data_IF_057860220840
#
_entry.id   IF_057860220840
#
_cell.length_a   1.000
_cell.length_b   1.000
_cell.length_c   1.000
_cell.angle_alpha   90.00
_cell.angle_beta   90.00
_cell.angle_gamma   90.00
#
_symmetry.space_group_name_H-M   'P 1'
#
loop_
_entity.id
_entity.type
_entity.pdbx_description
1 polymer ?
#
# COMPACT_ATOMS: atom_id res chain seq x y z
N UNK A 1 -19.35 1.98 -0.80
CA UNK A 1 -19.26 2.73 -1.49
C UNK A 1 -18.86 2.19 -3.01
N UNK A 2 -19.18 2.65 -4.08
CA UNK A 2 -18.61 2.46 -5.22
C UNK A 2 -17.14 2.81 -5.57
N UNK A 3 -16.31 2.19 -5.73
CA UNK A 3 -15.33 1.97 -6.04
C UNK A 3 -14.83 2.63 -7.82
N UNK A 4 -14.70 4.28 -7.94
CA UNK A 4 -14.31 4.56 -9.60
C UNK A 4 -13.48 3.30 -10.57
N UNK A 5 -14.03 3.16 -11.01
CA UNK A 5 -13.25 2.61 -12.45
C UNK A 5 -11.80 2.64 -12.75
N UNK A 6 -11.34 3.59 -12.30
CA UNK A 6 -9.76 4.40 -12.27
C UNK A 6 -8.66 4.09 -11.63
N UNK A 7 -9.65 3.51 -10.17
CA UNK A 7 -9.36 3.35 -9.31
C UNK A 7 -9.17 1.67 -8.75
N UNK A 8 -9.71 0.89 -9.40
CA UNK A 8 -9.84 -0.45 -9.26
C UNK A 8 -8.66 -1.45 -8.83
N UNK A 9 -6.93 -1.09 -8.97
CA UNK A 9 -5.86 -1.91 -8.71
C UNK A 9 -5.78 -1.86 -7.45
N UNK A 10 -6.71 -0.40 -6.59
CA UNK A 10 -6.43 -0.33 -5.00
C UNK A 10 -6.94 -1.56 -4.38
N UNK A 11 -7.94 -2.55 -5.13
CA UNK A 11 -8.59 -3.48 -4.77
C UNK A 11 -8.15 -4.57 -4.53
N UNK A 12 -7.77 -5.25 -3.27
CA UNK A 12 -6.98 -6.45 -3.18
C UNK A 12 -7.65 -7.47 -4.16
N UNK A 13 -6.85 -8.18 -5.12
CA UNK A 13 -7.67 -8.96 -5.89
C UNK A 13 -7.84 -10.42 -5.24
N UNK A 14 -9.10 -10.84 -4.92
CA UNK A 14 -9.69 -11.47 -4.79
C UNK A 14 -11.09 -11.84 -4.64
N UNK A 15 -12.27 -10.75 -5.14
CA UNK A 15 -13.76 -11.10 -5.08
C UNK A 15 -13.95 -10.73 -6.81
N UNK A 16 -14.29 -11.23 -7.49
CA UNK A 16 -14.77 -11.09 -8.54
C UNK A 16 -16.30 -10.56 -8.63
N UNK A 17 -16.64 -10.24 -7.63
CA UNK A 17 -18.55 -9.52 -7.48
C UNK A 17 -18.81 -8.43 -7.02
N UNK A 18 -19.33 -7.83 -8.12
CA UNK A 18 -20.03 -6.42 -7.85
C UNK A 18 -20.84 -5.95 -7.08
N UNK A 19 -21.27 -7.13 -5.90
CA UNK A 19 -21.44 -5.98 -4.80
C UNK A 19 -21.29 -7.25 -3.63
N UNK A 20 -20.52 -6.72 -2.68
CA UNK A 20 -19.36 -6.95 -1.99
C UNK A 20 -19.99 -6.40 -0.48
N UNK A 21 -21.23 -7.36 0.42
CA UNK A 21 -21.29 -7.01 2.44
C UNK A 21 -20.79 -5.75 2.32
N UNK A 22 -19.27 -6.49 2.92
CA UNK A 22 -18.29 -5.41 3.81
C UNK A 22 -17.36 -5.04 2.81
N UNK A 23 -16.91 -4.02 3.39
CA UNK A 23 -15.69 -3.27 2.67
C UNK A 23 -14.80 -2.50 3.75
N UNK A 24 -13.53 -2.90 3.99
CA UNK A 24 -12.44 -2.82 4.68
C UNK A 24 -11.83 -1.48 3.73
N UNK A 25 -11.37 -0.73 4.28
CA UNK A 25 -10.39 0.81 3.80
C UNK A 25 -9.58 0.94 4.77
N UNK A 26 -7.99 0.67 4.08
CA UNK A 26 -6.93 0.92 4.49
C UNK A 26 -6.27 2.05 4.07
N UNK A 27 -6.07 3.09 5.13
CA UNK A 27 -5.55 4.96 4.66
C UNK A 27 -4.25 4.51 5.09
N UNK A 28 -3.27 4.69 3.93
CA UNK A 28 -1.49 4.34 4.37
C UNK A 28 -0.84 5.19 3.76
N UNK A 29 0.28 5.73 4.53
CA UNK A 29 0.77 6.91 3.69
C UNK A 29 2.79 5.85 3.70
N UNK A 30 3.05 5.77 2.68
CA UNK A 30 4.04 4.99 2.21
C UNK A 30 5.29 5.89 2.85
N UNK A 31 5.52 6.52 3.99
CA UNK A 31 6.61 7.38 4.67
C UNK A 31 6.17 7.28 5.86
N UNK A 32 4.88 6.97 6.63
CA UNK A 32 4.91 6.71 7.73
C UNK A 32 5.20 5.31 8.33
N UNK A 33 5.68 5.45 9.36
CA UNK A 33 6.42 3.95 9.91
C UNK A 33 5.36 3.21 10.56
N UNK A 34 4.29 3.84 11.13
CA UNK A 34 3.13 3.31 11.31
C UNK A 34 2.32 2.69 10.47
N UNK A 35 2.10 2.84 9.26
CA UNK A 35 1.78 2.81 8.17
C UNK A 35 2.48 1.48 7.38
N UNK A 36 3.74 1.45 7.84
CA UNK A 36 4.60 0.32 7.41
C UNK A 36 4.09 -1.17 8.77
N UNK A 37 4.14 -0.76 9.83
CA UNK A 37 3.95 -1.71 10.43
C UNK A 37 2.36 -1.96 10.28
N UNK A 38 1.17 -1.55 10.59
CA UNK A 38 0.03 -1.89 10.03
C UNK A 38 -0.09 -2.50 9.03
N UNK A 39 0.51 -2.20 8.07
CA UNK A 39 0.78 -3.06 6.52
C UNK A 39 0.96 -4.56 6.16
N UNK A 40 2.08 -4.40 7.26
CA UNK A 40 3.00 -5.97 7.52
C UNK A 40 2.32 -6.72 8.35
N UNK A 41 1.86 -6.27 9.49
CA UNK A 41 0.87 -7.02 10.25
C UNK A 41 -0.56 -7.37 9.25
N UNK A 42 -1.69 -7.06 8.87
CA UNK A 42 -2.62 -6.80 8.37
C UNK A 42 -2.30 -7.46 6.81
N UNK A 43 -1.54 -7.19 5.92
CA UNK A 43 -1.56 -7.83 4.79
C UNK A 43 -1.37 -9.01 4.19
N UNK A 44 -0.69 -10.06 5.36
CA UNK A 44 -0.88 -11.39 5.09
C UNK A 44 -2.01 -12.26 5.49
N UNK A 45 -2.42 -11.46 6.72
CA UNK A 45 -3.84 -12.20 7.18
C UNK A 45 -5.22 -11.57 6.39
N UNK A 46 -4.96 -10.33 6.22
CA UNK A 46 -6.38 -10.09 5.13
C UNK A 46 -6.07 -10.85 3.80
N UNK A 47 -4.84 -11.06 3.32
CA UNK A 47 -4.99 -11.93 1.56
C UNK A 47 -5.42 -12.79 2.24
N UNK A 48 -5.23 -13.61 3.25
CA UNK A 48 -5.60 -14.86 3.48
C UNK A 48 -7.29 -15.26 3.68
N UNK A 49 -7.92 -13.81 4.75
CA UNK A 49 -9.47 -14.28 4.48
C UNK A 49 -9.76 -13.64 3.40
N UNK A 50 -9.66 -12.98 2.37
CA UNK A 50 -10.09 -12.84 1.62
C UNK A 50 -10.13 -13.80 0.35
N UNK A 51 -9.17 -14.30 0.45
CA UNK A 51 -8.72 -15.61 -0.55
C UNK A 51 -9.56 -16.71 -0.50
N UNK A 52 -9.89 -17.15 1.30
CA UNK A 52 -10.11 -18.29 1.74
C UNK A 52 -11.44 -18.03 2.54
N UNK A 53 -11.54 -17.39 3.20
CA UNK A 53 -12.94 -16.97 4.11
C UNK A 53 -14.01 -16.79 3.31
N UNK A 54 -13.77 -15.27 3.00
CA UNK A 54 -14.21 -14.17 2.59
C UNK A 54 -14.53 -13.60 1.28
N UNK A 55 -14.33 -14.42 0.48
CA UNK A 55 -14.22 -14.12 -1.53
C UNK A 55 -15.46 -13.64 -2.35
N UNK A 56 -16.76 -13.65 -1.31
CA UNK A 56 -17.89 -12.77 -1.82
C UNK A 56 -17.90 -11.64 -1.35
N UNK A 57 -17.75 -12.03 0.17
CA UNK A 57 -18.29 -10.95 1.23
C UNK A 57 -17.43 -9.99 1.51
N UNK A 58 -16.19 -9.88 1.61
CA UNK A 58 -15.28 -9.07 2.52
C UNK A 58 -14.46 -8.56 0.65
N UNK A 59 -14.59 -6.86 0.92
CA UNK A 59 -13.56 -6.40 -0.06
C UNK A 59 -12.47 -5.38 0.70
N UNK A 60 -11.18 -5.53 0.12
CA UNK A 60 -10.31 -4.89 1.07
C UNK A 60 -9.91 -3.60 -0.23
N UNK A 61 -9.74 -2.66 0.25
CA UNK A 61 -9.07 -1.03 -0.46
C UNK A 61 -7.78 -0.47 0.11
N UNK A 62 -7.26 -0.65 -0.51
CA UNK A 62 -5.93 0.89 -0.43
C UNK A 62 -6.36 1.74 -0.62
N UNK A 63 -6.43 2.86 0.62
CA UNK A 63 -6.53 4.17 0.16
C UNK A 63 -5.13 5.08 0.71
N UNK A 64 -4.69 5.64 -0.84
CA UNK A 64 -3.34 6.62 -0.60
C UNK A 64 -3.58 7.85 0.39
N UNK A 65 -3.14 8.28 1.77
CA UNK A 65 -3.23 8.89 2.53
C UNK A 65 -1.84 9.34 2.82
N UNK A 66 -1.74 11.05 2.18
CA UNK A 66 -0.73 11.70 2.35
C UNK A 66 -0.42 12.20 3.32
N UNK A 67 0.45 12.40 4.32
CA UNK A 67 0.26 13.16 5.74
C UNK A 67 1.73 14.29 5.40
N UNK A 68 0.87 15.47 5.28
CA UNK A 68 1.98 16.89 4.93
C UNK A 68 3.30 16.95 5.32
N UNK A 69 3.56 16.17 6.68
CA UNK A 69 4.65 16.59 7.53
C UNK A 69 5.55 15.45 6.61
N UNK A 70 5.31 14.48 5.89
CA UNK A 70 6.40 14.16 5.09
C UNK A 70 6.74 14.16 3.99
N UNK A 71 7.97 14.63 3.94
CA UNK A 71 8.33 15.13 2.40
C UNK A 71 8.39 14.82 1.41
N UNK A 72 8.44 13.67 1.63
CA UNK A 72 8.42 12.45 0.23
C UNK A 72 7.07 11.43 -0.50
N UNK A 73 6.40 11.82 0.94
CA UNK A 73 4.70 11.21 0.95
C UNK A 73 4.00 11.37 -0.48
N UNK A 74 4.53 12.73 -1.32
CA UNK A 74 3.79 13.12 -2.50
C UNK A 74 4.34 12.16 -3.77
N UNK A 75 5.90 12.32 -3.56
CA UNK A 75 6.78 11.60 -4.72
C UNK A 75 6.05 9.91 -4.62
N UNK A 76 6.29 9.31 -3.60
CA UNK A 76 5.62 8.27 -3.53
C UNK A 76 4.57 7.82 -3.94
N UNK A 77 3.42 8.65 -3.29
CA UNK A 77 2.48 8.54 -3.45
C UNK A 77 2.00 8.73 -5.03
N UNK A 78 2.63 9.42 -5.64
CA UNK A 78 2.59 9.57 -7.14
C UNK A 78 2.76 8.71 -7.92
N UNK A 79 3.71 7.69 -7.63
CA UNK A 79 4.34 6.82 -8.18
C UNK A 79 4.11 5.43 -8.12
N UNK A 80 2.97 5.32 -6.85
CA UNK A 80 2.46 3.99 -6.68
C UNK A 80 0.90 4.63 -7.65
N UNK A 81 0.01 5.71 -7.70
CA UNK A 81 -0.79 6.41 -8.29
C UNK A 81 -0.57 6.24 -10.16
N UNK A 82 1.40 6.39 -10.44
CA UNK A 82 1.56 6.06 -11.98
C UNK A 82 1.36 4.63 -11.84
N UNK A 83 1.63 3.33 -11.08
CA UNK A 83 1.77 1.94 -11.44
C UNK A 83 0.21 1.84 -11.61
N UNK A 84 -0.88 2.29 -10.58
CA UNK A 84 -1.93 2.07 -10.63
C UNK A 84 -2.40 2.29 -11.93
N UNK A 85 -2.32 3.58 -12.43
CA UNK A 85 -2.58 3.92 -14.22
C UNK A 85 -2.25 2.80 -14.92
N UNK A 86 -0.72 2.23 -15.44
CA UNK A 86 0.07 1.68 -15.85
C UNK A 86 -0.53 -0.23 -15.42
N UNK A 87 -0.39 -0.50 -14.73
CA UNK A 87 -0.41 -2.11 -14.22
C UNK A 87 -1.08 -2.03 -13.18
N UNK A 88 -2.65 -1.82 -13.34
CA UNK A 88 -3.68 -2.16 -11.86
C UNK A 88 -3.66 -3.14 -11.20
N UNK A 89 -2.49 -4.33 -11.58
CA UNK A 89 -2.36 -5.90 -11.14
C UNK A 89 -1.50 -5.68 -10.11
N UNK A 90 -0.33 -4.85 -10.24
CA UNK A 90 1.16 -4.60 -9.68
C UNK A 90 0.78 -4.18 -8.79
N UNK A 91 -0.19 -3.32 -8.54
CA UNK A 91 -0.51 -1.91 -7.08
C UNK A 91 0.07 -2.20 -6.10
N UNK A 92 -0.27 -3.63 -5.37
CA UNK A 92 -0.17 -4.45 -4.30
C UNK A 92 0.84 -4.73 -4.26
N UNK A 93 1.64 -4.86 -5.22
CA UNK A 93 2.61 -5.78 -5.37
C UNK A 93 4.01 -4.66 -4.80
N UNK A 94 3.64 -3.10 -5.74
CA UNK A 94 4.92 -2.49 -5.54
C UNK A 94 4.68 -1.78 -4.30
N UNK A 95 2.99 -1.89 -4.08
CA UNK A 95 3.21 -1.38 -2.61
C UNK A 95 3.92 -2.09 -1.56
N UNK A 96 3.97 -3.14 -1.71
CA UNK A 96 4.84 -4.10 -0.34
C UNK A 96 6.02 -3.54 -0.77
N UNK A 97 6.58 -3.67 -1.92
CA UNK A 97 8.02 -3.41 -1.74
C UNK A 97 8.44 -1.82 -1.65
N UNK A 98 7.66 -1.16 -1.79
CA UNK A 98 7.54 0.84 -0.86
C UNK A 98 7.71 0.02 0.34
N UNK A 99 6.77 -0.11 1.15
CA UNK A 99 6.83 -0.58 2.54
C UNK A 99 8.34 -1.33 3.12
N UNK A 100 8.70 -2.33 2.20
CA UNK A 100 9.58 -3.09 2.67
C UNK A 100 10.65 -2.12 2.53
N UNK A 101 11.26 -1.60 1.52
CA UNK A 101 12.33 0.08 1.49
C UNK A 101 12.12 0.97 1.99
N UNK A 102 10.82 1.63 2.85
CA UNK A 102 10.66 3.12 3.17
C UNK A 102 11.74 3.64 4.17
N UNK A 103 12.63 3.08 4.49
CA UNK A 103 13.55 3.99 5.31
C UNK A 103 14.52 4.76 4.53
N UNK A 104 14.03 4.14 2.98
CA UNK A 104 14.94 4.83 1.63
C UNK A 104 14.13 6.02 1.41
N UNK A 105 13.38 6.54 1.81
CA UNK A 105 12.27 7.49 0.90
C UNK A 105 12.33 8.18 2.29
N UNK A 106 12.44 8.16 3.82
CA UNK A 106 12.66 9.33 4.71
C UNK A 106 13.48 10.66 4.63
N UNK A 107 12.88 11.79 4.59
CA UNK A 107 12.93 13.12 4.37
C UNK A 107 14.55 13.13 4.66
N UNK A 108 15.54 12.89 5.10
CA UNK A 108 16.93 13.20 5.49
C UNK A 108 17.25 12.38 4.06
N UNK A 109 18.26 13.66 3.93
CA UNK A 109 19.54 13.15 2.58
C UNK A 109 20.44 11.79 2.80
N UNK A 110 19.88 10.73 2.98
CA UNK A 110 20.90 9.76 3.35
C UNK A 110 22.06 9.58 1.90
N UNK A 111 22.83 10.48 1.84
CA UNK A 111 24.28 10.11 0.86
C UNK A 111 24.72 8.69 0.93
N UNK A 112 24.11 8.58 -0.21
CA UNK A 112 24.39 6.93 -0.92
C UNK A 112 25.68 6.82 -0.78
N UNK A 113 26.13 6.52 0.23
CA UNK A 113 28.15 6.19 0.69
C UNK A 113 28.58 6.19 2.02
N UNK A 114 27.83 6.04 3.04
CA UNK A 114 28.35 5.55 4.49
C UNK A 114 27.98 4.14 4.96
N UNK A 115 28.26 3.16 4.43
CA UNK A 115 27.90 1.94 5.11
C UNK A 115 28.95 0.80 5.25
N UNK A 116 29.54 1.77 5.97
CA UNK A 116 30.21 1.01 6.93
C UNK A 116 30.39 1.47 8.00
N UNK A 117 29.72 1.81 9.02
CA UNK A 117 29.56 2.15 10.55
C UNK A 117 28.33 1.68 11.09
N UNK A 118 27.32 1.46 10.78
CA UNK A 118 26.66 0.12 11.51
C UNK A 118 26.40 -1.22 11.54
N UNK A 119 27.72 -1.76 11.90
CA UNK A 119 27.20 -2.82 13.15
C UNK A 119 28.42 -2.81 14.58
N UNK A 120 27.15 -2.47 15.60
CA UNK A 120 27.26 -3.24 16.73
C UNK A 120 26.59 -3.10 17.60
#
# INVERSE_FOLDING_TARGET
MALPPQFAGQLLPASTQSQVPHTLEIYLDYTCPYSRKLFQTLHPAITSLVTQKYPSTLRVIFRQQIQPWHPSSTLCHEAALAVLRLAPTEFWHYSAALFERQTEFFGGLRRRGLGWMARR
#
